data_IF_150874276906
#
_entry.id   IF_150874276906
#
_cell.length_a   1.000
_cell.length_b   1.000
_cell.length_c   1.000
_cell.angle_alpha   90.00
_cell.angle_beta   90.00
_cell.angle_gamma   90.00
#
_symmetry.space_group_name_H-M   'P 1'
#
loop_
_entity.id
_entity.type
_entity.pdbx_description
1 polymer ?
#
# COMPACT_ATOMS: atom_id res chain seq x y z
N UNK A 1 -25.62 3.06 1.94
CA UNK A 1 -24.08 2.78 1.17
C UNK A 1 -25.08 1.36 0.24
N UNK A 2 -24.16 0.90 -0.94
CA UNK A 2 -24.74 0.10 -1.71
C UNK A 2 -23.61 -0.60 -2.94
N UNK A 3 -23.43 -1.72 -2.73
CA UNK A 3 -22.22 -2.47 -3.38
C UNK A 3 -22.67 -3.42 -4.66
N UNK A 4 -21.70 -3.16 -5.53
CA UNK A 4 -21.74 -4.03 -6.59
C UNK A 4 -20.64 -4.43 -7.24
N UNK A 5 -20.83 -5.66 -7.85
CA UNK A 5 -19.62 -6.62 -8.34
C UNK A 5 -19.99 -6.35 -9.56
N UNK A 6 -19.22 -6.80 -10.30
CA UNK A 6 -18.60 -7.18 -11.95
C UNK A 6 -17.86 -7.41 -12.08
N UNK A 7 -18.01 -9.22 -12.86
CA UNK A 7 -16.78 -9.75 -12.89
C UNK A 7 -16.85 -9.75 -14.69
N UNK A 8 -15.61 -9.88 -15.07
CA UNK A 8 -15.24 -10.20 -16.32
C UNK A 8 -14.28 -11.18 -16.27
N UNK A 9 -13.82 -11.71 -17.69
CA UNK A 9 -12.99 -12.89 -18.13
C UNK A 9 -11.51 -12.87 -16.89
N UNK A 10 -11.01 -11.80 -16.91
CA UNK A 10 -9.98 -11.57 -16.41
C UNK A 10 -9.42 -10.48 -15.04
N UNK A 11 -11.02 -9.97 -14.74
CA UNK A 11 -10.86 -9.11 -14.15
C UNK A 11 -12.22 -8.49 -12.93
N UNK A 12 -12.12 -8.76 -12.02
CA UNK A 12 -13.80 -8.44 -11.21
C UNK A 12 -12.90 -6.82 -10.02
N UNK A 13 -14.12 -6.40 -10.51
CA UNK A 13 -14.29 -5.15 -9.92
C UNK A 13 -15.48 -4.93 -8.73
N UNK A 14 -15.12 -4.58 -7.68
CA UNK A 14 -16.36 -4.72 -6.72
C UNK A 14 -16.19 -2.86 -6.12
N UNK A 15 -17.50 -2.59 -6.23
CA UNK A 15 -17.84 -1.36 -5.98
C UNK A 15 -18.36 -0.37 -4.98
N UNK A 16 -17.87 -0.03 -4.20
CA UNK A 16 -18.64 0.38 -2.59
C UNK A 16 -19.45 1.53 -2.94
N UNK A 17 -20.34 1.99 -3.31
CA UNK A 17 -20.95 3.55 -3.15
C UNK A 17 -21.70 4.20 -1.42
N UNK A 18 -20.75 5.19 -1.39
CA UNK A 18 -21.44 5.92 -0.41
C UNK A 18 -21.87 7.36 -1.07
N UNK A 19 -22.53 8.15 -0.54
CA UNK A 19 -22.50 9.72 -0.49
C UNK A 19 -21.25 10.59 -1.15
N UNK A 20 -21.75 11.11 -2.30
CA UNK A 20 -20.09 11.97 -2.91
C UNK A 20 -18.99 11.19 -3.12
N UNK A 21 -19.19 9.51 -3.17
CA UNK A 21 -17.77 8.84 -3.43
C UNK A 21 -18.17 7.33 -4.01
N UNK A 22 -17.56 6.76 -4.92
CA UNK A 22 -17.11 5.36 -4.86
C UNK A 22 -16.02 5.12 -5.28
N UNK A 23 -15.99 3.90 -4.26
CA UNK A 23 -14.85 3.23 -4.17
C UNK A 23 -14.73 1.99 -4.82
N UNK A 24 -13.75 1.65 -5.67
CA UNK A 24 -13.64 0.83 -6.62
C UNK A 24 -12.60 0.10 -6.04
N UNK A 25 -12.96 -1.66 -5.51
CA UNK A 25 -11.23 -2.56 -5.76
C UNK A 25 -11.88 -3.59 -6.73
N UNK A 26 -10.47 -3.35 -7.50
CA UNK A 26 -10.11 -3.62 -8.67
C UNK A 26 -9.32 -5.20 -8.49
N UNK A 27 -9.24 -6.27 -8.97
CA UNK A 27 -8.30 -7.23 -8.79
C UNK A 27 -8.41 -7.76 -10.40
N UNK A 28 -7.51 -8.18 -11.50
CA UNK A 28 -6.92 -8.28 -12.79
C UNK A 28 -6.07 -9.39 -12.58
N UNK A 29 -6.52 -10.44 -12.99
CA UNK A 29 -5.12 -11.47 -13.31
C UNK A 29 -4.54 -11.52 -14.65
N UNK A 30 -3.78 -11.83 -14.71
CA UNK A 30 -3.04 -12.17 -16.58
C UNK A 30 -3.59 -13.44 -17.09
N UNK A 31 -4.52 -13.15 -18.19
CA UNK A 31 -5.18 -13.95 -18.56
C UNK A 31 -4.31 -14.78 -19.79
N UNK A 32 -4.01 -15.95 -19.57
CA UNK A 32 -3.10 -16.95 -20.65
C UNK A 32 -1.70 -16.67 -21.05
N UNK A 33 -1.12 -16.66 -21.74
CA UNK A 33 0.78 -16.10 -21.95
C UNK A 33 0.99 -14.85 -21.84
N UNK A 34 -0.11 -14.12 -21.66
CA UNK A 34 0.69 -12.32 -21.85
C UNK A 34 0.30 -11.67 -20.76
N UNK A 35 1.47 -11.54 -20.03
CA UNK A 35 2.42 -10.87 -18.53
C UNK A 35 1.88 -9.48 -18.29
N UNK A 36 1.47 -9.08 -19.25
CA UNK A 36 1.41 -7.66 -19.42
C UNK A 36 -0.39 -7.25 -20.17
N UNK A 37 -0.71 -8.18 -20.21
CA UNK A 37 -2.25 -7.35 -20.40
C UNK A 37 -2.98 -6.97 -19.67
N UNK A 38 -2.78 -6.88 -18.37
CA UNK A 38 -3.51 -6.25 -16.79
C UNK A 38 -3.08 -4.86 -17.03
N UNK A 39 -2.35 -4.45 -17.82
CA UNK A 39 -1.58 -2.72 -17.41
C UNK A 39 -2.71 -2.20 -18.73
N UNK A 40 -2.84 -2.83 -19.56
CA UNK A 40 -3.54 -2.28 -21.07
C UNK A 40 -4.91 -2.16 -20.37
N UNK A 41 -5.37 -1.14 -21.16
CA UNK A 41 -6.64 0.17 -20.68
C UNK A 41 -6.68 -0.22 -19.40
N UNK A 42 -6.06 -0.01 -18.15
CA UNK A 42 -6.04 0.22 -17.12
C UNK A 42 -6.22 1.91 -16.49
N UNK A 43 -7.68 2.31 -15.60
CA UNK A 43 -7.73 0.96 -14.84
C UNK A 43 -9.50 0.85 -15.55
N UNK A 44 -9.90 -0.49 -15.82
CA UNK A 44 -10.54 -0.69 -15.88
C UNK A 44 -12.51 -0.06 -15.92
N UNK A 45 -12.36 1.25 -15.27
CA UNK A 45 -13.51 1.80 -14.79
C UNK A 45 -12.84 3.80 -15.40
N UNK A 46 -13.89 4.48 -14.88
CA UNK A 46 -13.45 5.65 -14.94
C UNK A 46 -13.73 6.24 -13.69
N UNK A 47 -12.90 5.80 -13.39
CA UNK A 47 -11.78 6.20 -11.93
C UNK A 47 -10.35 7.22 -11.67
N UNK A 48 -10.21 7.87 -10.26
CA UNK A 48 -8.82 8.27 -10.18
C UNK A 48 -8.30 6.72 -9.27
N UNK A 49 -7.01 6.39 -9.49
CA UNK A 49 -6.52 5.40 -8.85
C UNK A 49 -5.89 5.80 -7.87
N UNK A 50 -6.02 5.28 -6.70
CA UNK A 50 -5.31 6.03 -5.17
C UNK A 50 -4.58 5.02 -4.88
N UNK A 51 -4.25 3.71 -5.21
CA UNK A 51 -3.48 2.97 -4.74
C UNK A 51 -3.08 1.49 -5.68
N UNK A 52 -2.06 0.78 -5.62
CA UNK A 52 -1.82 0.14 -6.43
C UNK A 52 -1.23 -1.33 -6.42
N UNK A 53 -1.76 -2.57 -5.96
CA UNK A 53 -0.23 -3.57 -5.68
C UNK A 53 -0.16 -4.48 -7.05
N UNK A 54 1.12 -4.67 -7.38
CA UNK A 54 1.55 -5.36 -8.69
C UNK A 54 2.61 -6.99 -8.08
N UNK A 55 1.95 -8.35 -8.20
CA UNK A 55 2.33 -9.07 -8.27
C UNK A 55 3.36 -9.84 -9.24
N UNK A 56 4.35 -10.13 -9.21
CA UNK A 56 5.09 -10.25 -10.15
C UNK A 56 6.53 -10.17 -10.23
N UNK A 57 7.24 -11.04 -10.96
CA UNK A 57 8.30 -10.97 -11.46
C UNK A 57 9.43 -8.82 -11.55
N UNK A 58 9.95 -9.01 -11.03
CA UNK A 58 10.25 -7.42 -11.60
C UNK A 58 10.79 -7.07 -12.50
N UNK A 59 11.37 -8.39 -13.39
CA UNK A 59 11.74 -7.84 -15.00
C UNK A 59 10.52 -7.20 -16.02
N UNK A 60 8.86 -7.35 -15.07
CA UNK A 60 8.10 -6.94 -16.38
C UNK A 60 7.95 -5.17 -15.55
N UNK A 61 8.55 -4.89 -14.52
CA UNK A 61 8.77 -3.45 -13.91
C UNK A 61 8.74 -2.45 -15.28
N UNK A 62 9.72 -2.20 -15.76
CA UNK A 62 9.44 -1.35 -16.46
C UNK A 62 8.79 -0.97 -17.99
N UNK A 63 8.33 -2.40 -18.46
CA UNK A 63 7.67 -2.67 -19.63
C UNK A 63 6.15 -2.24 -18.83
N UNK A 64 5.84 -2.44 -17.80
CA UNK A 64 4.40 -2.47 -16.99
C UNK A 64 4.16 -0.96 -16.73
N UNK A 65 5.57 -0.34 -16.28
CA UNK A 65 5.36 1.47 -16.07
C UNK A 65 4.62 1.91 -17.72
N UNK A 66 5.76 1.45 -19.03
CA UNK A 66 5.46 2.12 -20.15
C UNK A 66 4.03 1.81 -20.64
N UNK A 67 3.32 0.98 -20.33
CA UNK A 67 2.09 0.54 -20.14
C UNK A 67 1.28 1.35 -19.88
N UNK A 68 1.15 1.61 -18.25
CA UNK A 68 0.53 2.35 -17.46
C UNK A 68 0.79 4.05 -17.96
N UNK A 69 2.09 4.64 -18.30
CA UNK A 69 2.08 5.61 -18.85
C UNK A 69 2.95 6.53 -17.64
N UNK A 70 1.78 8.41 -17.61
CA UNK A 70 2.18 8.76 -16.43
C UNK A 70 1.51 8.12 -15.37
N UNK A 71 1.96 7.78 -14.00
CA UNK A 71 1.72 7.37 -13.02
C UNK A 71 1.39 8.29 -11.77
N UNK A 72 0.57 8.64 -11.36
CA UNK A 72 0.71 9.75 -10.46
C UNK A 72 0.06 8.94 -9.16
N UNK A 73 -0.07 7.79 -8.70
CA UNK A 73 -0.15 7.27 -7.85
C UNK A 73 0.82 6.45 -7.22
N UNK A 74 0.88 6.09 -5.44
CA UNK A 74 1.75 4.65 -5.65
C UNK A 74 1.47 3.29 -5.82
N UNK A 75 2.53 2.94 -6.33
CA UNK A 75 2.64 1.30 -7.16
C UNK A 75 3.52 0.48 -5.94
N UNK A 76 3.10 -0.25 -5.33
CA UNK A 76 3.57 -1.71 -4.85
C UNK A 76 3.80 -3.07 -5.34
N UNK A 77 5.51 -3.06 -6.13
CA UNK A 77 5.69 -4.19 -6.45
C UNK A 77 6.36 -5.65 -5.69
N UNK A 78 5.18 -6.46 -5.68
CA UNK A 78 5.55 -7.04 -4.85
C UNK A 78 6.15 -8.46 -5.48
N UNK A 79 7.58 -9.02 -5.39
CA UNK A 79 7.86 -10.29 -6.29
C UNK A 79 8.23 -11.33 -4.53
N UNK A 80 7.78 -12.78 -4.59
CA UNK A 80 8.45 -13.67 -3.87
C UNK A 80 8.36 -15.37 -4.66
N UNK A 81 8.20 -16.13 -3.47
CA UNK A 81 8.63 -17.52 -4.45
C UNK A 81 7.40 -17.48 -5.63
N UNK A 82 6.39 -17.51 -5.19
CA UNK A 82 5.61 -17.60 -6.27
C UNK A 82 5.21 -16.89 -7.29
N UNK A 83 6.46 -15.99 -7.34
CA UNK A 83 6.10 -15.20 -8.36
C UNK A 83 8.23 -15.38 -8.82
N UNK A 84 8.31 -16.28 -9.48
CA UNK A 84 9.74 -16.35 -9.58
C UNK A 84 10.63 -15.45 -10.28
N UNK A 85 10.14 -14.84 -10.48
CA UNK A 85 10.74 -13.42 -11.94
C UNK A 85 10.47 -13.93 -13.45
N UNK A 86 9.59 -14.91 -13.50
CA UNK A 86 8.98 -15.69 -15.26
C UNK A 86 7.48 -15.18 -15.27
N UNK A 87 6.72 -14.52 -14.36
CA UNK A 87 5.10 -14.85 -14.82
C UNK A 87 5.17 -12.97 -13.87
N UNK A 88 3.61 -12.33 -14.06
CA UNK A 88 3.12 -11.76 -13.61
C UNK A 88 1.90 -12.35 -12.92
N UNK A 89 1.60 -12.50 -11.75
CA UNK A 89 0.05 -12.96 -11.12
C UNK A 89 -0.95 -12.51 -11.59
N UNK A 90 -0.69 -10.66 -11.09
CA UNK A 90 -1.82 -9.86 -11.46
C UNK A 90 -1.76 -8.35 -10.39
N UNK A 91 -3.09 -7.81 -10.61
CA UNK A 91 -2.65 -6.46 -9.94
C UNK A 91 -4.03 -5.98 -9.27
N UNK A 92 -3.87 -6.00 -7.89
CA UNK A 92 -4.96 -4.84 -7.01
C UNK A 92 -4.80 -3.55 -7.10
N UNK A 93 -6.10 -3.35 -6.82
CA UNK A 93 -6.23 -1.30 -7.06
C UNK A 93 -6.90 -1.04 -6.64
N UNK A 94 -6.92 0.04 -5.63
CA UNK A 94 -8.28 1.09 -5.36
C UNK A 94 -8.35 2.10 -6.45
N UNK A 95 -9.23 2.37 -6.50
CA UNK A 95 -9.65 3.39 -7.27
C UNK A 95 -10.99 4.32 -6.93
N UNK A 96 -11.05 5.84 -6.96
CA UNK A 96 -12.62 6.74 -6.41
C UNK A 96 -12.61 7.27 -7.73
N UNK A 97 -14.20 7.60 -7.42
CA UNK A 97 -14.92 8.40 -7.91
C UNK A 97 -15.69 9.53 -6.79
N UNK A 98 -15.30 10.86 -7.80
CA UNK A 98 -16.39 11.81 -6.46
C UNK A 98 -15.19 12.58 -6.17
N UNK A 99 -14.41 12.15 -5.31
CA UNK A 99 -13.55 13.30 -4.69
C UNK A 99 -12.23 13.35 -5.49
N UNK A 100 -11.60 14.79 -4.88
CA UNK A 100 -10.53 14.91 -6.07
C UNK A 100 -9.31 13.97 -5.39
N UNK A 101 -8.52 13.34 -5.57
CA UNK A 101 -7.07 12.92 -5.47
C UNK A 101 -5.88 13.78 -5.44
N UNK A 102 -5.40 13.87 -4.38
CA UNK A 102 -4.07 14.37 -4.17
C UNK A 102 -2.53 13.76 -4.10
N UNK A 103 -1.79 13.66 -4.91
CA UNK A 103 -0.89 12.92 -4.55
C UNK A 103 0.29 13.23 -3.28
N UNK A 104 0.57 12.24 -3.21
CA UNK A 104 2.11 12.63 -1.89
C UNK A 104 3.26 12.08 -2.97
N UNK A 105 3.91 13.15 -2.50
CA UNK A 105 5.70 13.20 -3.52
C UNK A 105 6.87 13.07 -2.45
N UNK A 106 7.65 12.10 -2.48
CA UNK A 106 9.10 12.09 -1.94
C UNK A 106 10.22 11.76 -2.90
N UNK A 107 10.87 12.52 -2.65
CA UNK A 107 12.19 12.43 -3.71
C UNK A 107 11.72 12.33 -5.56
N UNK A 108 11.17 12.84 -5.74
CA UNK A 108 10.37 13.25 -7.00
C UNK A 108 9.41 12.19 -7.55
N UNK A 109 9.31 10.93 -6.51
CA UNK A 109 8.12 9.80 -6.77
C UNK A 109 6.81 10.06 -6.32
N UNK A 110 5.76 9.52 -6.35
CA UNK A 110 4.38 9.58 -5.99
C UNK A 110 4.83 8.37 -5.15
N UNK A 111 4.38 8.35 -3.57
CA UNK A 111 4.76 7.57 -2.64
C UNK A 111 2.75 7.36 -1.76
N UNK A 112 2.01 8.34 -2.17
CA UNK A 112 0.79 7.92 -1.98
C UNK A 112 -0.31 9.24 -2.58
N UNK A 113 -1.54 8.77 -1.99
CA UNK A 113 -2.58 9.30 -2.64
C UNK A 113 -3.09 10.01 -1.40
N UNK A 114 -3.90 11.30 -1.14
CA UNK A 114 -4.76 11.64 -0.24
C UNK A 114 -5.86 12.13 -0.74
N UNK A 115 -7.00 11.98 0.13
CA UNK A 115 -8.56 12.05 -0.57
C UNK A 115 -9.36 12.51 0.55
N UNK A 116 -10.29 12.92 0.71
CA UNK A 116 -11.57 13.10 1.61
C UNK A 116 -12.93 12.73 1.24
N UNK A 117 -13.23 12.21 2.06
CA UNK A 117 -14.71 12.19 2.13
C UNK A 117 -15.80 12.92 2.57
N UNK A 118 -17.17 12.60 3.06
CA UNK A 118 -18.23 13.53 3.70
C UNK A 118 -17.56 12.79 5.69
N UNK A 119 -16.86 11.57 5.50
CA UNK A 119 -17.03 10.64 7.15
C UNK A 119 -15.28 11.10 7.56
N UNK A 120 -14.30 11.28 6.55
CA UNK A 120 -12.82 11.11 6.85
C UNK A 120 -11.93 11.63 5.82
N UNK A 121 -11.08 12.40 6.15
CA UNK A 121 -9.43 12.70 5.17
C UNK A 121 -8.95 10.99 4.94
N UNK A 122 -8.20 10.64 3.71
CA UNK A 122 -7.44 9.37 3.66
C UNK A 122 -6.43 9.54 2.88
N UNK A 123 -5.39 8.95 3.40
CA UNK A 123 -3.99 8.35 2.73
C UNK A 123 -3.38 7.26 2.52
N UNK A 124 -3.54 7.16 1.34
CA UNK A 124 -2.91 5.83 1.15
C UNK A 124 -1.64 6.12 0.62
N UNK A 125 -0.47 5.15 1.43
CA UNK A 125 0.79 5.17 1.38
C UNK A 125 1.16 3.61 0.48
N UNK A 126 1.93 3.65 -0.30
CA UNK A 126 2.81 2.55 -1.41
C UNK A 126 3.94 2.66 -1.89
N UNK A 127 4.79 1.57 -2.52
CA UNK A 127 5.75 1.69 -2.56
C UNK A 127 6.80 2.85 -2.16
N UNK A 128 6.64 2.34 -0.71
CA UNK A 128 7.82 3.10 -0.01
C UNK A 128 8.89 2.02 0.33
N UNK A 129 10.42 2.82 -0.08
CA UNK A 129 11.39 2.40 -0.18
C UNK A 129 12.50 3.00 0.84
N UNK A 130 13.53 2.81 1.41
CA UNK A 130 14.64 3.60 1.76
C UNK A 130 15.07 4.53 1.09
N UNK A 131 15.73 5.77 2.00
CA UNK A 131 16.05 6.96 1.17
C UNK A 131 17.20 6.39 0.44
N UNK A 132 18.23 5.00 1.23
CA UNK A 132 19.49 4.70 0.24
C UNK A 132 19.30 2.97 0.81
N UNK A 133 19.51 2.85 -0.26
CA UNK A 133 19.74 1.03 -0.32
C UNK A 133 21.07 0.11 0.03
N UNK A 134 21.97 1.14 0.14
CA UNK A 134 23.58 0.47 0.41
C UNK A 134 23.81 0.18 1.87
N UNK A 135 22.81 0.87 2.74
CA UNK A 135 22.67 1.10 4.31
C UNK A 135 22.18 -0.52 4.58
N UNK A 136 22.37 -0.86 5.78
CA UNK A 136 22.50 -2.30 6.66
C UNK A 136 20.88 -2.19 6.61
N UNK A 137 19.98 -3.63 5.98
CA UNK A 137 18.98 -4.14 6.35
C UNK A 137 18.10 -3.66 7.68
N UNK A 138 18.02 -3.10 8.59
CA UNK A 138 17.55 -2.27 9.76
C UNK A 138 17.82 -1.08 9.70
N UNK A 139 18.98 -0.32 8.99
CA UNK A 139 18.79 1.40 8.89
C UNK A 139 18.10 1.79 7.50
N UNK A 140 17.76 0.57 6.29
CA UNK A 140 16.86 0.83 5.23
C UNK A 140 15.31 0.75 5.83
N UNK A 141 14.92 -0.64 7.22
CA UNK A 141 13.68 -0.39 7.80
C UNK A 141 13.96 1.12 8.67
N UNK A 142 14.52 1.40 9.02
CA UNK A 142 14.09 2.57 10.04
C UNK A 142 14.21 3.69 8.77
N UNK A 143 14.82 3.65 7.73
CA UNK A 143 14.35 5.01 6.93
C UNK A 143 12.87 4.86 5.92
N UNK A 144 12.60 3.70 6.03
CA UNK A 144 11.29 3.52 5.39
C UNK A 144 10.15 3.92 6.43
N UNK A 145 10.42 3.45 8.03
CA UNK A 145 9.54 4.36 9.03
C UNK A 145 9.58 6.06 8.74
N UNK A 146 10.65 6.71 9.15
CA UNK A 146 10.97 7.65 8.73
C UNK A 146 9.76 8.65 7.66
N UNK A 147 10.26 7.88 6.33
CA UNK A 147 10.05 8.25 4.95
C UNK A 147 8.11 8.20 5.07
N UNK A 148 7.52 7.09 5.75
CA UNK A 148 6.07 7.19 5.92
C UNK A 148 5.84 8.30 6.87
N UNK A 149 6.25 8.40 7.55
CA UNK A 149 5.86 9.52 8.92
C UNK A 149 6.36 10.86 7.89
N UNK A 150 7.24 11.03 7.30
CA UNK A 150 7.37 12.17 5.99
C UNK A 150 6.25 12.57 5.02
N UNK A 151 5.50 11.39 4.57
CA UNK A 151 4.53 11.33 3.72
C UNK A 151 3.25 11.38 4.46
N UNK A 152 2.72 11.04 5.51
CA UNK A 152 1.79 11.54 6.35
C UNK A 152 1.77 12.83 6.56
N UNK A 153 2.78 13.79 6.91
CA UNK A 153 2.94 14.92 7.14
C UNK A 153 2.46 15.57 5.94
N UNK A 154 2.45 15.29 5.18
CA UNK A 154 1.63 16.01 3.13
C UNK A 154 0.17 15.92 3.43
N UNK A 155 -0.21 15.29 4.31
CA UNK A 155 -1.61 14.50 4.48
C UNK A 155 -2.07 15.43 5.52
N UNK A 156 -1.63 15.84 6.46
CA UNK A 156 -1.79 16.66 7.84
C UNK A 156 -2.37 15.56 8.71
N UNK A 157 -1.16 14.23 8.40
CA UNK A 157 -1.58 13.37 9.37
C UNK A 157 -0.47 12.85 10.38
N UNK A 158 -0.54 11.98 11.39
CA UNK A 158 0.62 11.51 11.93
C UNK A 158 0.28 9.96 11.88
N UNK A 159 1.17 9.08 12.92
CA UNK A 159 1.22 7.87 12.66
C UNK A 159 0.14 7.16 13.52
N UNK A 160 -0.50 8.28 14.68
CA UNK A 160 -1.44 7.35 15.47
C UNK A 160 -2.77 7.65 14.46
N UNK A 161 -2.89 8.18 13.04
CA UNK A 161 -4.06 8.37 12.16
C UNK A 161 -3.83 6.79 10.90
N UNK A 162 -2.33 6.28 11.70
CA UNK A 162 -2.21 4.61 10.40
C UNK A 162 -3.06 3.31 11.11
N UNK A 163 -3.52 2.99 9.79
CA UNK A 163 -4.83 2.26 10.27
C UNK A 163 -4.46 0.81 10.14
N UNK A 164 -3.81 0.62 8.95
CA UNK A 164 -3.62 -0.27 8.15
C UNK A 164 -1.74 -0.46 7.64
N UNK A 165 -1.09 -1.43 7.66
CA UNK A 165 -0.05 -1.35 7.38
C UNK A 165 0.49 -3.04 6.70
N UNK A 166 1.39 -2.51 5.81
CA UNK A 166 1.77 -3.96 4.47
C UNK A 166 3.18 -3.68 4.88
N UNK A 167 4.05 -4.63 4.95
CA UNK A 167 5.28 -4.31 4.93
C UNK A 167 6.33 -5.77 4.60
N UNK A 168 6.85 -5.93 2.94
CA UNK A 168 7.25 -6.97 2.10
C UNK A 168 8.76 -6.72 2.65
N UNK A 169 9.41 -7.66 3.43
CA UNK A 169 10.82 -8.07 3.71
C UNK A 169 11.48 -8.60 2.62
N UNK A 170 12.53 -8.04 2.14
CA UNK A 170 13.72 -8.98 1.13
C UNK A 170 14.04 -9.71 2.21
N UNK A 171 13.82 -11.40 1.95
CA UNK A 171 14.72 -12.47 2.92
C UNK A 171 14.44 -12.23 4.38
N UNK A 172 13.09 -12.06 4.83
CA UNK A 172 12.40 -11.98 5.81
C UNK A 172 13.51 -12.72 6.94
N UNK A 173 13.63 -14.36 6.56
CA UNK A 173 13.85 -15.11 7.58
C UNK A 173 15.40 -15.05 8.03
N UNK A 174 16.29 -14.14 7.22
CA UNK A 174 17.15 -14.06 7.30
C UNK A 174 17.63 -12.72 8.67
N UNK A 175 16.33 -11.88 8.91
CA UNK A 175 17.00 -10.58 9.57
C UNK A 175 15.18 -10.05 10.08
N UNK A 176 14.09 -11.10 10.47
CA UNK A 176 12.66 -10.54 11.16
C UNK A 176 13.20 -10.32 12.51
N UNK A 177 14.26 -10.42 13.51
CA UNK A 177 14.08 -10.45 14.18
C UNK A 177 14.81 -8.92 14.34
N UNK A 178 15.97 -8.42 13.79
CA UNK A 178 16.61 -7.12 13.54
C UNK A 178 15.31 -5.91 13.39
N UNK A 179 14.79 -6.29 12.34
CA UNK A 179 13.24 -5.67 11.86
C UNK A 179 12.20 -5.18 12.56
N UNK A 180 11.70 -6.05 13.50
CA UNK A 180 10.85 -6.02 14.44
C UNK A 180 11.58 -5.24 16.07
N UNK A 181 12.99 -5.49 15.86
CA UNK A 181 13.69 -4.35 16.71
C UNK A 181 13.81 -2.90 16.47
N UNK A 182 14.29 -2.63 15.07
CA UNK A 182 13.69 -1.38 14.43
C UNK A 182 12.51 -0.96 14.84
N UNK A 183 11.53 -1.66 14.21
CA UNK A 183 9.57 -1.17 14.70
C UNK A 183 9.19 -0.60 16.11
N UNK A 184 9.71 -1.94 16.78
CA UNK A 184 9.23 -1.33 18.28
C UNK A 184 10.22 -0.25 18.63
N UNK A 185 10.92 -0.07 18.89
CA UNK A 185 12.32 1.16 19.06
C UNK A 185 11.86 2.45 17.92
N UNK A 186 10.94 2.24 16.78
CA UNK A 186 10.52 3.40 16.61
C UNK A 186 9.08 4.18 16.83
N UNK A 187 8.32 2.91 17.37
CA UNK A 187 7.24 2.78 18.03
C UNK A 187 7.18 3.32 19.26
N UNK A 188 8.63 2.79 20.45
CA UNK A 188 8.36 3.62 21.91
C UNK A 188 8.90 4.65 21.77
N UNK A 189 9.93 5.31 20.64
CA UNK A 189 9.92 6.77 20.71
C UNK A 189 9.12 7.99 20.31
N UNK A 190 8.30 7.21 19.33
CA UNK A 190 7.17 8.19 18.69
C UNK A 190 5.82 8.02 20.38
N UNK A 191 6.33 7.17 21.31
CA UNK A 191 5.02 6.81 22.34
C UNK A 191 3.67 6.42 21.82
N UNK A 192 3.60 5.38 20.68
CA UNK A 192 3.02 4.61 19.99
C UNK A 192 2.25 3.83 20.82
N UNK A 193 3.09 3.13 21.62
CA UNK A 193 2.40 2.23 22.45
C UNK A 193 1.51 2.77 23.35
N UNK A 194 0.14 2.25 23.38
CA UNK A 194 -1.00 2.77 24.27
C UNK A 194 -1.71 3.67 23.34
N UNK A 195 -1.35 3.61 21.97
CA UNK A 195 -2.31 4.53 21.20
C UNK A 195 -2.94 3.51 20.01
N UNK A 196 -3.20 4.23 18.88
CA UNK A 196 -3.89 3.10 18.08
C UNK A 196 -2.45 2.39 17.51
N UNK A 197 -2.40 1.28 17.43
CA UNK A 197 -1.45 0.57 16.85
C UNK A 197 -2.30 -0.36 15.38
N UNK A 198 -1.58 0.29 14.26
CA UNK A 198 -2.05 -0.33 12.31
C UNK A 198 -2.50 -1.93 12.85
N UNK A 199 -3.83 -2.36 12.52
CA UNK A 199 -3.27 -3.96 11.40
C UNK A 199 -2.66 -3.71 11.01
N UNK A 200 -1.41 -4.83 10.75
CA UNK A 200 -0.26 -4.85 10.20
C UNK A 200 0.08 -6.15 9.75
N UNK A 201 0.46 -6.68 8.41
CA UNK A 201 1.17 -7.61 7.35
C UNK A 201 2.67 -7.52 7.17
N UNK A 202 3.20 -8.50 7.98
CA UNK A 202 4.72 -8.57 7.57
C UNK A 202 5.07 -10.06 6.68
N UNK A 203 5.59 -10.11 5.90
CA UNK A 203 5.73 -11.55 4.83
C UNK A 203 6.89 -11.17 4.14
N UNK A 204 7.70 -12.26 3.64
CA UNK A 204 8.96 -12.07 2.52
C UNK A 204 8.22 -12.04 1.13
N UNK A 205 8.97 -11.20 1.07
CA UNK A 205 8.96 -10.85 -0.13
C UNK A 205 10.05 -9.80 -1.23
N UNK A 206 10.61 -10.04 -1.86
CA UNK A 206 11.43 -9.27 -2.82
C UNK A 206 10.95 -7.85 -3.21
N UNK A 207 11.18 -7.24 -4.16
CA UNK A 207 10.78 -5.42 -4.79
C UNK A 207 12.00 -5.07 -5.66
N UNK A 208 11.69 -4.53 -6.80
CA UNK A 208 12.36 -4.15 -8.12
C UNK A 208 13.29 -3.26 -7.72
N UNK A 209 13.25 -2.25 -6.83
CA UNK A 209 14.65 -1.55 -6.34
C UNK A 209 15.62 -2.24 -5.97
N UNK A 210 15.54 -3.72 -5.28
CA UNK A 210 16.32 -4.26 -4.38
C UNK A 210 16.32 -3.96 -2.94
N UNK A 211 15.50 -3.02 -2.27
CA UNK A 211 15.72 -2.82 -1.16
C UNK A 211 15.32 -3.94 0.09
N UNK A 212 15.76 -3.78 1.30
CA UNK A 212 15.68 -4.44 2.36
C UNK A 212 13.63 -4.63 2.11
N UNK A 213 13.28 -3.15 2.58
CA UNK A 213 12.03 -3.33 2.56
C UNK A 213 10.89 -2.21 1.72
N UNK A 214 9.97 -2.88 1.33
CA UNK A 214 9.04 -2.06 0.92
C UNK A 214 7.70 -2.02 1.85
N UNK A 215 7.39 -0.84 2.20
CA UNK A 215 5.93 -0.75 2.69
C UNK A 215 4.99 -0.29 2.10
N UNK A 216 3.44 -0.13 2.55
CA UNK A 216 2.32 1.02 2.49
C UNK A 216 1.50 1.11 3.91
N UNK A 217 0.82 1.71 3.88
CA UNK A 217 -0.18 2.31 5.30
C UNK A 217 -1.44 2.90 4.53
N UNK A 218 -2.14 2.62 4.95
CA UNK A 218 -3.46 3.54 5.13
C UNK A 218 -3.66 4.37 6.41
N UNK A 219 -3.90 5.63 6.58
CA UNK A 219 -3.99 6.26 7.47
C UNK A 219 -5.70 7.00 7.38
N UNK A 220 -6.10 7.67 8.31
CA UNK A 220 -7.77 8.00 8.31
C UNK A 220 -7.60 8.82 9.58
N UNK A 221 -8.20 10.12 9.49
CA UNK A 221 -8.23 10.94 10.35
C UNK A 221 -10.01 11.63 9.83
N UNK A 222 -10.52 11.23 10.88
CA UNK A 222 -12.23 11.35 11.56
C UNK A 222 -12.50 13.06 11.19
N UNK A 223 -13.37 13.43 10.52
CA UNK A 223 -14.08 14.52 10.14
C UNK A 223 -15.49 15.31 11.09
N UNK A 224 -15.98 14.12 11.42
CA UNK A 224 -17.23 13.93 12.53
C UNK A 224 -17.10 13.23 13.39
N UNK A 225 -17.93 13.70 14.01
CA UNK A 225 -18.42 12.75 15.58
C UNK A 225 -18.78 11.93 15.12
N UNK A 226 -18.52 10.21 15.84
CA UNK A 226 -19.06 9.29 15.57
C UNK A 226 -18.30 8.27 14.67
N UNK A 227 -17.39 9.15 13.86
CA UNK A 227 -16.53 8.01 12.78
C UNK A 227 -15.25 7.70 13.74
N UNK A 228 -15.05 6.46 14.38
CA UNK A 228 -13.78 6.14 14.88
C UNK A 228 -13.21 5.23 14.41
N UNK A 229 -11.50 4.60 14.77
CA UNK A 229 -10.97 3.54 14.29
C UNK A 229 -10.54 2.97 15.66
N UNK A 230 -11.15 1.57 15.89
CA UNK A 230 -10.86 0.90 16.69
C UNK A 230 -9.98 -0.32 16.31
N UNK A 231 -9.00 -0.80 17.61
CA UNK A 231 -8.30 -1.99 17.31
C UNK A 231 -9.31 -3.34 17.60
N UNK A 232 -9.31 -4.14 16.95
CA UNK A 232 -10.05 -5.73 16.98
C UNK A 232 -9.37 -6.74 17.64
N UNK A 233 -9.08 -7.39 18.63
CA UNK A 233 -7.97 -7.76 19.63
C UNK A 233 -8.34 -9.20 19.17
N UNK A 234 -7.83 -10.36 19.07
CA UNK A 234 -7.98 -11.93 18.53
C UNK A 234 -8.29 -12.48 20.08
N UNK A 235 -9.69 -13.31 20.11
CA UNK A 235 -9.68 -13.94 21.47
C UNK A 235 -9.12 -15.25 22.31
N UNK A 236 -8.39 -15.51 21.33
CA UNK A 236 -7.05 -16.84 21.75
C UNK A 236 -5.94 -16.36 21.18
N UNK A 237 -6.02 -15.54 20.51
CA UNK A 237 -4.61 -14.69 20.81
C UNK A 237 -3.42 -13.76 21.43
N UNK A 238 -2.51 -13.58 22.33
CA UNK A 238 -2.36 -12.49 22.60
C UNK A 238 -1.83 -11.41 21.88
N UNK A 239 -1.52 -10.09 22.24
CA UNK A 239 -1.24 -9.16 21.29
C UNK A 239 0.50 -9.82 20.63
N UNK A 240 0.40 -9.42 19.66
CA UNK A 240 1.87 -8.87 18.82
C UNK A 240 2.16 -7.94 19.02
N UNK A 241 4.01 -8.33 20.46
CA UNK A 241 4.49 -7.88 20.76
C UNK A 241 5.91 -6.97 19.73
#
# INVERSE_FOLDING_TARGET
MRITRRLAEATDVVTVSRPGIEEHTISARTPGQDNLAVFRNFPPVKATVVSQFVFGGCRFCDEAKSLMGKVTWPVTWVQGDDCSGEQLAGTQVLAVSGPSVRPIELGGRVVGCAYADEDAEWCHLGGLFPADKTLSRPEQARSVFERMEAALKQADMEFPNVVRTWLFLDKLLSWYAEFNAVRTGFFEERSLFGKMIPASTGIGAGNCPGAALVAGAIAMKPKREGVRVLPVTSPLQCPAT
#
